data_IF_654264463631
#
_entry.id   IF_654264463631
#
_cell.length_a   1.000
_cell.length_b   1.000
_cell.length_c   1.000
_cell.angle_alpha   90.00
_cell.angle_beta   90.00
_cell.angle_gamma   90.00
#
_symmetry.space_group_name_H-M   'P 1'
#
loop_
_entity.id
_entity.type
_entity.pdbx_description
1 polymer ?
#
# COMPACT_ATOMS: atom_id res chain seq x y z
N UNK A 1 -3.89 21.62 21.81
CA UNK A 1 -4.12 23.07 21.38
C UNK A 1 -3.18 24.27 21.27
N UNK A 2 -3.33 25.09 20.64
CA UNK A 2 -1.79 26.04 20.82
C UNK A 2 -2.23 27.38 20.57
N UNK A 3 -4.10 27.49 21.25
CA UNK A 3 -4.63 28.78 21.16
C UNK A 3 -4.55 28.92 23.00
N UNK A 4 -4.91 30.15 23.51
CA UNK A 4 -4.75 30.69 24.65
C UNK A 4 -5.99 30.42 25.21
N UNK A 5 -6.96 30.20 24.81
CA UNK A 5 -8.19 29.86 25.09
C UNK A 5 -8.73 28.03 25.37
N UNK A 6 -9.56 28.09 26.28
CA UNK A 6 -9.97 26.34 26.33
C UNK A 6 -10.74 26.25 25.60
N UNK A 7 -10.65 24.64 24.86
CA UNK A 7 -11.35 24.14 23.43
C UNK A 7 -12.29 23.29 24.63
N UNK A 8 -13.69 23.46 24.46
CA UNK A 8 -14.85 22.27 24.97
C UNK A 8 -15.43 21.19 24.15
N UNK A 9 -15.84 20.33 24.30
CA UNK A 9 -16.40 19.38 23.30
C UNK A 9 -15.78 19.41 22.20
N UNK A 10 -14.27 19.17 22.12
CA UNK A 10 -13.56 18.17 20.85
C UNK A 10 -14.23 16.95 20.79
N UNK A 11 -14.33 16.95 19.26
CA UNK A 11 -15.27 15.75 18.96
C UNK A 11 -14.20 15.33 17.59
N UNK A 12 -13.04 14.48 17.67
CA UNK A 12 -12.36 14.28 16.19
C UNK A 12 -13.64 12.93 15.92
N UNK A 13 -13.61 13.25 14.62
CA UNK A 13 -15.09 12.31 13.82
C UNK A 13 -13.93 11.76 12.26
N UNK A 14 -13.62 10.80 12.89
CA UNK A 14 -12.82 9.95 11.75
C UNK A 14 -14.38 9.32 10.80
N UNK A 15 -13.56 9.07 9.31
CA UNK A 15 -14.20 8.33 8.65
C UNK A 15 -13.34 7.15 7.93
N UNK A 16 -13.80 6.54 7.01
CA UNK A 16 -12.57 5.43 6.50
C UNK A 16 -13.21 5.01 5.19
N UNK A 17 -12.50 4.71 3.95
CA UNK A 17 -12.66 4.51 2.58
C UNK A 17 -11.85 3.29 2.50
N UNK A 18 -12.58 2.63 1.51
CA UNK A 18 -12.23 0.77 1.77
C UNK A 18 -12.63 0.27 2.45
N UNK A 19 -11.80 -1.31 2.92
CA UNK A 19 -12.04 -2.25 3.77
C UNK A 19 -11.66 -2.12 5.09
N UNK A 20 -12.47 -0.76 5.32
CA UNK A 20 -11.63 -0.26 7.16
C UNK A 20 -12.98 -0.36 7.52
N UNK A 21 -13.31 -0.70 8.65
CA UNK A 21 -14.06 -0.33 9.74
C UNK A 21 -13.74 0.50 10.95
N UNK A 22 -13.97 1.83 11.56
CA UNK A 22 -13.98 2.14 12.98
C UNK A 22 -14.40 1.25 13.99
N UNK A 23 -13.33 0.79 14.65
CA UNK A 23 -14.05 0.04 15.81
C UNK A 23 -15.11 0.93 16.78
N UNK A 24 -14.62 2.05 17.02
CA UNK A 24 -15.10 2.96 18.17
C UNK A 24 -14.78 4.28 17.79
N UNK A 25 -15.51 5.17 18.23
CA UNK A 25 -15.49 6.69 18.01
C UNK A 25 -14.88 7.45 19.32
N UNK A 26 -13.83 8.14 19.20
CA UNK A 26 -13.10 8.94 20.57
C UNK A 26 -14.55 9.55 21.36
N UNK A 27 -14.86 9.99 22.32
CA UNK A 27 -15.52 10.43 23.38
C UNK A 27 -15.12 11.78 23.31
N UNK A 28 -15.85 13.11 23.24
CA UNK A 28 -15.75 14.38 23.13
C UNK A 28 -14.95 14.58 24.54
N UNK A 29 -13.69 15.82 24.65
CA UNK A 29 -13.05 15.61 25.10
C UNK A 29 -12.95 17.25 25.32
N UNK A 30 -12.45 17.47 26.72
CA UNK A 30 -11.68 18.95 26.72
C UNK A 30 -10.46 19.39 26.63
N UNK A 31 -10.13 20.78 26.23
CA UNK A 31 -8.47 20.92 25.85
C UNK A 31 -7.97 21.87 26.53
N UNK A 32 -7.60 22.39 27.55
CA UNK A 32 -6.97 23.62 28.53
C UNK A 32 -5.59 24.04 27.33
N UNK A 33 -5.43 25.25 27.30
CA UNK A 33 -4.68 26.38 26.68
C UNK A 33 -3.25 25.87 26.72
N UNK A 34 -2.66 25.73 24.95
CA UNK A 34 -1.86 25.15 25.01
C UNK A 34 -1.53 23.87 25.64
N UNK A 35 -2.46 23.13 25.66
CA UNK A 35 -2.77 21.61 26.76
C UNK A 35 -2.70 20.28 25.21
N UNK A 36 -2.48 19.34 25.56
CA UNK A 36 -2.31 18.23 24.48
C UNK A 36 -2.95 16.81 24.80
N UNK A 37 -4.01 15.79 24.27
CA UNK A 37 -4.45 14.88 24.86
C UNK A 37 -3.83 13.86 23.05
N UNK A 38 -3.76 12.58 24.01
CA UNK A 38 -3.60 11.43 23.36
C UNK A 38 -4.73 10.74 23.15
N UNK A 39 -5.27 10.79 21.74
CA UNK A 39 -6.43 9.85 21.80
C UNK A 39 -6.45 8.24 20.67
N UNK A 40 -7.14 7.33 21.15
CA UNK A 40 -6.18 5.87 20.66
C UNK A 40 -7.86 5.91 19.67
N UNK A 41 -8.12 5.27 18.38
CA UNK A 41 -9.09 4.63 17.90
C UNK A 41 -8.40 3.48 17.51
N UNK A 42 -9.20 2.38 17.54
CA UNK A 42 -8.67 1.00 16.88
C UNK A 42 -9.77 1.34 15.44
N UNK A 43 -8.97 0.50 14.09
CA UNK A 43 -9.61 0.67 12.99
C UNK A 43 -9.68 -1.37 12.90
N UNK A 44 -10.35 -1.86 12.46
CA UNK A 44 -10.41 -2.98 11.87
C UNK A 44 -10.20 -2.59 10.24
N UNK A 45 -9.35 -3.56 9.93
CA UNK A 45 -9.21 -3.89 8.96
C UNK A 45 -9.60 -5.70 8.29
N UNK A 46 -10.45 -5.33 7.41
CA UNK A 46 -10.80 -6.52 6.68
C UNK A 46 -10.28 -7.49 5.48
N UNK A 47 -9.30 -6.45 5.00
CA UNK A 47 -9.04 -6.92 3.16
C UNK A 47 -7.45 -6.07 3.48
N UNK A 48 -7.01 -6.72 2.47
CA UNK A 48 -5.07 -6.32 1.93
C UNK A 48 -5.75 -5.09 0.65
N UNK A 49 -6.96 -3.97 0.73
CA UNK A 49 -7.47 -2.97 -0.04
C UNK A 49 -6.66 -1.87 0.22
N UNK A 50 -6.43 -1.19 -0.67
CA UNK A 50 -5.57 0.54 -0.29
C UNK A 50 -7.01 0.71 0.61
N UNK A 51 -6.25 1.47 1.91
CA UNK A 51 -7.99 2.14 2.69
C UNK A 51 -7.12 3.72 3.12
N UNK A 52 -8.11 4.45 2.81
CA UNK A 52 -8.07 6.10 3.51
C UNK A 52 -8.69 6.35 4.89
N UNK A 53 -7.78 6.64 5.46
CA UNK A 53 -8.75 7.41 6.71
C UNK A 53 -8.69 8.60 6.45
N UNK A 54 -9.34 9.35 6.78
CA UNK A 54 -9.76 11.01 7.13
C UNK A 54 -10.62 11.51 8.36
N UNK A 55 -10.43 12.61 8.80
CA UNK A 55 -11.16 13.29 10.07
C UNK A 55 -10.82 14.38 9.86
N UNK A 56 -12.35 15.26 10.69
CA UNK A 56 -12.34 16.74 10.97
C UNK A 56 -12.44 16.50 12.63
N UNK A 57 -11.83 18.06 12.89
CA UNK A 57 -12.08 18.10 14.58
C UNK A 57 -13.22 19.38 14.61
N UNK A 58 -13.92 19.09 15.63
CA UNK A 58 -14.78 19.83 15.45
C UNK A 58 -14.32 20.42 16.94
N UNK A 59 -14.69 21.50 17.56
CA UNK A 59 -14.74 22.05 19.08
C UNK A 59 -16.14 23.33 19.23
N UNK A 60 -15.88 23.32 20.47
CA UNK A 60 -16.94 24.89 21.17
C UNK A 60 -15.90 25.69 21.97
N UNK A 61 -15.31 26.70 21.71
CA UNK A 61 -14.85 27.31 22.27
C UNK A 61 -15.56 28.25 23.26
N UNK A 62 -14.77 29.72 23.95
CA UNK A 62 -15.44 30.41 24.46
C UNK A 62 -16.22 31.34 23.56
N UNK A 63 -17.59 31.77 24.05
CA UNK A 63 -18.74 32.65 23.00
C UNK A 63 -17.44 34.41 22.31
N UNK A 64 -17.65 34.37 21.50
CA UNK A 64 -16.31 35.67 21.19
C UNK A 64 -17.26 36.76 21.50
N UNK A 65 -16.88 37.88 21.51
CA UNK A 65 -17.76 39.36 21.78
C UNK A 65 -18.60 39.51 21.18
N UNK A 66 -18.63 39.32 20.07
CA UNK A 66 -20.02 39.69 19.14
C UNK A 66 -21.01 38.26 19.10
N UNK A 67 -20.93 37.58 19.77
CA UNK A 67 -22.80 36.94 20.14
C UNK A 67 -22.75 35.91 19.46
N UNK A 68 -21.81 35.73 18.58
CA UNK A 68 -21.85 34.59 17.65
C UNK A 68 -21.63 32.99 18.62
N UNK A 69 -22.64 32.23 18.18
CA UNK A 69 -22.57 30.91 19.15
C UNK A 69 -21.95 30.69 18.11
N UNK A 70 -20.44 29.46 18.79
CA UNK A 70 -19.40 29.10 18.50
C UNK A 70 -19.86 27.52 17.30
N UNK A 71 -20.85 26.97 17.69
CA UNK A 71 -21.59 26.25 16.45
C UNK A 71 -21.29 26.60 14.89
N UNK A 72 -21.37 27.47 14.73
CA UNK A 72 -20.43 27.99 12.75
C UNK A 72 -19.27 27.80 12.62
N UNK A 73 -18.44 27.45 13.72
CA UNK A 73 -16.67 27.81 13.15
C UNK A 73 -16.78 26.15 12.32
N UNK A 74 -16.16 26.50 11.38
CA UNK A 74 -16.03 25.58 10.40
C UNK A 74 -14.93 24.47 10.97
N UNK A 75 -15.43 23.07 11.08
CA UNK A 75 -14.69 21.86 11.39
C UNK A 75 -13.27 21.72 10.69
N UNK A 76 -12.31 21.55 11.66
CA UNK A 76 -10.66 21.70 11.18
C UNK A 76 -10.44 20.07 10.10
N UNK A 77 -10.05 20.33 9.26
CA UNK A 77 -10.08 19.56 8.06
C UNK A 77 -8.75 18.79 8.44
N UNK A 78 -8.54 17.27 8.86
CA UNK A 78 -6.99 16.86 8.88
C UNK A 78 -6.91 16.19 7.68
N UNK A 79 -5.08 16.26 7.52
CA UNK A 79 -4.30 15.59 6.39
C UNK A 79 -4.79 13.87 6.03
N UNK A 80 -5.10 13.11 4.97
CA UNK A 80 -5.54 11.70 5.33
C UNK A 80 -4.52 10.92 5.59
N UNK A 81 -4.67 10.06 6.32
CA UNK A 81 -3.91 8.38 5.92
C UNK A 81 -4.06 7.83 5.14
N UNK A 82 -2.79 7.22 4.35
CA UNK A 82 -2.97 6.08 3.71
C UNK A 82 -2.44 5.30 4.20
N UNK A 83 -3.72 4.09 3.85
CA UNK A 83 -2.61 2.53 4.12
C UNK A 83 -2.53 1.78 3.24
N UNK A 84 -1.06 1.58 3.23
CA UNK A 84 -0.44 0.80 2.45
C UNK A 84 -0.52 -0.61 2.72
N UNK A 85 -1.06 -1.82 1.18
CA UNK A 85 -1.35 -2.75 0.93
C UNK A 85 0.29 -3.40 1.52
N UNK A 86 1.27 -2.94 1.06
CA UNK A 86 2.60 -3.15 1.37
C UNK A 86 3.45 -3.70 2.89
N UNK A 87 2.43 -2.80 3.61
CA UNK A 87 2.24 -3.13 4.89
C UNK A 87 2.06 -5.12 5.26
N UNK A 88 1.04 -5.27 4.84
CA UNK A 88 0.42 -6.46 4.87
C UNK A 88 0.50 -7.68 3.85
N UNK A 89 1.66 -7.22 3.18
CA UNK A 89 2.00 -8.39 2.29
C UNK A 89 3.55 -8.73 2.91
N UNK A 90 3.74 -10.44 2.84
CA UNK A 90 4.69 -11.20 3.20
C UNK A 90 5.35 -12.45 2.13
N UNK A 91 6.45 -12.00 1.45
CA UNK A 91 7.41 -12.76 0.95
C UNK A 91 7.13 -14.38 1.41
N UNK A 92 6.74 -15.33 0.83
CA UNK A 92 6.13 -16.63 0.86
C UNK A 92 6.50 -17.22 0.44
N UNK A 93 6.48 -18.63 0.03
CA UNK A 93 7.14 -20.07 -0.50
C UNK A 93 5.77 -20.60 -0.87
N UNK A 94 5.65 -21.55 -2.30
CA UNK A 94 4.82 -22.58 -2.92
C UNK A 94 5.36 -23.58 -3.65
N UNK A 95 4.64 -24.55 -3.93
CA UNK A 95 5.71 -25.61 -4.98
C UNK A 95 5.32 -25.25 -6.69
N UNK A 96 5.91 -25.49 -7.04
CA UNK A 96 5.91 -25.03 -8.78
C UNK A 96 3.76 -25.51 -9.00
N UNK A 97 3.42 -27.05 -8.69
CA UNK A 97 2.29 -27.23 -8.95
C UNK A 97 0.94 -26.47 -8.04
N UNK A 98 1.61 -26.02 -6.82
CA UNK A 98 0.49 -24.81 -6.16
C UNK A 98 0.02 -23.74 -6.91
N UNK A 99 1.66 -23.51 -7.55
CA UNK A 99 1.84 -22.16 -8.56
C UNK A 99 0.64 -21.92 -9.81
N UNK A 100 1.09 -23.18 -10.51
CA UNK A 100 0.26 -23.74 -11.84
C UNK A 100 -1.20 -23.50 -11.25
N UNK A 101 -1.67 -24.23 -10.27
CA UNK A 101 -3.37 -24.55 -10.11
C UNK A 101 -3.59 -23.05 -9.69
N UNK A 102 -2.96 -22.17 -8.51
CA UNK A 102 -3.56 -21.02 -8.24
C UNK A 102 -3.63 -20.27 -9.62
N UNK A 103 -2.37 -20.05 -10.31
CA UNK A 103 -2.57 -19.56 -11.34
C UNK A 103 -3.64 -19.59 -12.64
N UNK A 104 -4.33 -20.91 -12.41
CA UNK A 104 -5.19 -21.11 -13.44
C UNK A 104 -6.76 -20.66 -12.99
N UNK A 105 -6.64 -20.63 -11.39
CA UNK A 105 -8.57 -20.55 -10.33
C UNK A 105 -7.96 -18.91 -10.30
N UNK A 106 -7.09 -17.86 -10.75
CA UNK A 106 -7.51 -16.56 -9.94
C UNK A 106 -7.95 -15.94 -11.37
N UNK A 107 -8.79 -15.09 -11.59
CA UNK A 107 -10.04 -14.70 -12.16
C UNK A 107 -9.04 -13.63 -12.21
N UNK A 108 -8.60 -12.35 -11.33
CA UNK A 108 -8.15 -11.61 -11.48
C UNK A 108 -6.16 -10.83 -11.38
N UNK A 109 -6.48 -9.86 -13.02
CA UNK A 109 -5.37 -9.79 -13.17
C UNK A 109 -4.88 -8.68 -13.15
N UNK A 110 -3.73 -8.38 -13.03
CA UNK A 110 -3.26 -6.98 -13.02
C UNK A 110 -2.05 -6.78 -14.22
N UNK A 111 -1.58 -6.13 -15.31
CA UNK A 111 -0.83 -6.38 -16.04
C UNK A 111 -0.11 -5.22 -15.98
N UNK A 112 1.45 -4.83 -15.51
CA UNK A 112 2.19 -4.21 -15.55
C UNK A 112 3.39 -4.00 -16.74
N UNK A 113 3.73 -3.08 -17.56
CA UNK A 113 4.91 -2.96 -18.37
C UNK A 113 5.62 -2.39 -17.83
N UNK A 114 6.73 -2.69 -18.16
CA UNK A 114 8.20 -2.73 -17.21
C UNK A 114 8.56 -1.36 -18.17
N UNK A 115 9.05 -0.54 -17.27
CA UNK A 115 9.33 0.95 -17.70
C UNK A 115 10.54 1.49 -16.69
N UNK A 116 11.74 1.13 -16.76
CA UNK A 116 12.57 1.10 -15.50
C UNK A 116 13.99 1.65 -16.63
N UNK A 117 15.11 2.40 -15.54
CA UNK A 117 16.26 2.51 -16.28
C UNK A 117 17.55 1.26 -16.32
N UNK A 118 16.81 0.26 -15.18
CA UNK A 118 17.62 -1.04 -14.81
C UNK A 118 17.79 -1.54 -16.13
N UNK A 119 19.13 -1.84 -16.20
CA UNK A 119 19.45 -2.64 -17.85
C UNK A 119 19.49 -3.58 -17.57
N UNK A 120 19.70 -4.76 -16.27
CA UNK A 120 19.91 -5.94 -16.18
C UNK A 120 18.52 -6.53 -15.60
N UNK A 121 18.04 -7.69 -16.26
CA UNK A 121 16.99 -8.35 -16.12
C UNK A 121 16.95 -8.72 -14.85
N UNK A 122 18.51 -9.58 -14.23
CA UNK A 122 18.39 -9.95 -13.07
C UNK A 122 18.48 -8.63 -11.77
N UNK A 123 19.12 -7.65 -11.89
CA UNK A 123 18.91 -6.79 -11.07
C UNK A 123 17.42 -6.23 -10.70
N UNK A 124 16.61 -6.06 -11.94
CA UNK A 124 15.44 -5.36 -12.28
C UNK A 124 14.30 -6.43 -11.25
N UNK A 125 14.54 -7.62 -11.35
CA UNK A 125 14.15 -8.88 -10.52
C UNK A 125 13.89 -8.57 -9.19
N UNK A 126 15.30 -8.38 -8.95
CA UNK A 126 15.55 -8.55 -7.12
C UNK A 126 15.13 -7.28 -7.30
N UNK A 127 14.99 -6.12 -7.53
CA UNK A 127 14.51 -4.59 -7.06
C UNK A 127 12.80 -5.06 -7.30
N UNK A 128 12.00 -5.56 -7.94
CA UNK A 128 10.83 -5.75 -7.58
C UNK A 128 10.62 -6.89 -6.78
N UNK A 129 11.27 -7.82 -6.55
CA UNK A 129 10.89 -9.01 -5.46
C UNK A 129 11.23 -8.18 -3.88
N UNK A 130 12.26 -7.17 -3.77
CA UNK A 130 12.43 -6.35 -2.91
C UNK A 130 11.63 -5.53 -2.43
N UNK A 131 11.11 -4.78 -3.53
CA UNK A 131 10.23 -3.58 -3.44
C UNK A 131 8.96 -3.75 -2.93
N UNK A 132 8.60 -5.04 -3.18
CA UNK A 132 6.82 -5.45 -3.76
C UNK A 132 7.01 -6.90 -2.59
N UNK A 133 7.83 -7.65 -1.36
CA UNK A 133 7.79 -8.02 -0.89
C UNK A 133 7.18 -9.69 -1.50
N UNK A 134 7.94 -10.09 -2.48
CA UNK A 134 8.16 -11.22 -3.20
C UNK A 134 9.11 -11.97 -3.43
N UNK A 135 9.10 -13.71 -3.02
CA UNK A 135 9.79 -14.27 -2.83
C UNK A 135 9.82 -14.63 -4.62
N UNK A 136 11.18 -14.89 -5.07
CA UNK A 136 11.67 -15.09 -6.36
C UNK A 136 11.32 -17.32 -6.49
N UNK A 137 10.51 -17.59 -6.63
CA UNK A 137 10.22 -19.39 -6.87
C UNK A 137 11.13 -19.96 -8.15
N UNK A 138 11.49 -19.11 -9.02
CA UNK A 138 12.38 -19.48 -10.18
C UNK A 138 13.48 -19.29 -9.92
N UNK A 139 14.59 -20.72 -9.90
CA UNK A 139 15.87 -21.16 -9.35
C UNK A 139 16.70 -20.30 -10.84
N UNK A 140 16.54 -19.29 -10.37
CA UNK A 140 17.75 -18.54 -11.47
C UNK A 140 18.99 -19.20 -11.10
N UNK A 141 19.61 -20.12 -12.03
CA UNK A 141 20.82 -20.58 -11.61
C UNK A 141 22.15 -19.51 -11.03
N UNK A 142 22.28 -20.22 -10.15
CA UNK A 142 23.61 -19.16 -9.30
C UNK A 142 23.95 -17.96 -9.77
N UNK A 143 23.18 -16.80 -10.15
CA UNK A 143 23.77 -15.54 -10.19
C UNK A 143 24.91 -15.02 -10.89
N UNK A 144 24.75 -16.03 -11.54
CA UNK A 144 26.31 -15.99 -12.66
C UNK A 144 25.98 -14.92 -14.14
N UNK A 145 27.06 -14.26 -14.14
CA UNK A 145 26.67 -13.62 -15.51
C UNK A 145 26.08 -14.10 -16.90
N UNK A 146 25.92 -15.12 -16.88
CA UNK A 146 25.94 -15.97 -18.08
C UNK A 146 23.81 -15.56 -18.08
N UNK A 147 22.90 -15.72 -17.27
CA UNK A 147 21.36 -15.15 -17.13
C UNK A 147 21.51 -13.86 -18.04
N UNK A 148 22.31 -12.80 -17.73
CA UNK A 148 22.15 -11.55 -18.47
C UNK A 148 22.74 -11.68 -19.38
N UNK A 149 23.23 -12.74 -19.93
CA UNK A 149 23.38 -12.96 -21.61
C UNK A 149 22.36 -13.33 -22.76
N UNK A 150 21.65 -13.78 -21.98
CA UNK A 150 20.38 -14.83 -22.70
C UNK A 150 19.69 -13.20 -23.06
N UNK A 151 19.85 -12.62 -22.82
CA UNK A 151 18.57 -11.15 -23.16
C UNK A 151 17.35 -11.35 -22.80
N UNK A 152 16.56 -12.58 -21.90
CA UNK A 152 15.65 -12.92 -21.76
C UNK A 152 15.41 -13.36 -20.46
N UNK A 153 14.47 -12.86 -19.71
CA UNK A 153 14.11 -13.41 -18.15
C UNK A 153 12.72 -13.83 -18.14
N UNK A 154 12.16 -15.37 -17.47
CA UNK A 154 11.23 -15.18 -17.20
C UNK A 154 11.47 -15.79 -15.95
N UNK A 155 10.57 -15.10 -15.44
CA UNK A 155 10.76 -15.34 -13.03
C UNK A 155 9.41 -15.10 -12.60
N UNK A 156 9.02 -16.55 -11.88
CA UNK A 156 7.78 -16.70 -10.84
C UNK A 156 7.88 -16.27 -9.52
N UNK A 157 6.69 -15.68 -9.14
CA UNK A 157 7.21 -14.53 -8.05
C UNK A 157 6.03 -15.48 -7.10
N UNK A 158 5.93 -14.94 -5.47
CA UNK A 158 4.86 -15.12 -4.63
C UNK A 158 5.29 -14.59 -3.41
N UNK A 159 4.47 -14.01 -3.04
CA UNK A 159 3.76 -13.31 -1.71
C UNK A 159 2.36 -13.75 -0.71
N UNK A 160 2.32 -13.85 0.23
CA UNK A 160 0.56 -14.11 1.06
C UNK A 160 0.51 -12.86 1.80
N UNK A 161 -0.78 -12.54 1.81
CA UNK A 161 -0.80 -11.19 2.55
C UNK A 161 -0.98 -12.11 3.90
N UNK A 162 -1.86 -10.97 5.00
CA UNK A 162 -1.27 -11.69 6.72
C UNK A 162 -2.95 -12.22 6.75
N UNK A 163 -3.56 -12.25 6.06
CA UNK A 163 -5.39 -12.25 6.13
C UNK A 163 -5.23 -14.12 4.99
N UNK A 164 -4.00 -13.97 4.82
CA UNK A 164 -3.99 -15.27 4.00
C UNK A 164 -4.48 -15.58 2.56
N UNK A 165 -4.39 -14.24 1.94
CA UNK A 165 -4.61 -14.03 0.48
C UNK A 165 -2.97 -14.44 -0.41
N UNK A 166 -3.22 -15.15 -1.31
CA UNK A 166 -2.12 -15.52 -2.13
C UNK A 166 -2.06 -14.34 -3.44
N UNK A 167 -0.82 -14.00 -3.53
CA UNK A 167 -0.49 -13.23 -4.92
C UNK A 167 0.65 -13.92 -5.46
N UNK A 168 0.59 -13.84 -6.63
CA UNK A 168 1.30 -15.04 -7.78
C UNK A 168 1.54 -13.80 -8.86
N UNK A 169 3.01 -13.31 -9.29
CA UNK A 169 3.57 -12.41 -10.22
C UNK A 169 3.93 -13.40 -11.30
N UNK A 170 3.94 -13.04 -12.36
CA UNK A 170 4.93 -13.86 -13.48
C UNK A 170 5.65 -12.59 -13.47
N UNK A 171 6.59 -12.78 -14.45
CA UNK A 171 7.55 -11.88 -14.80
C UNK A 171 7.94 -12.30 -16.62
N UNK A 172 8.26 -11.29 -17.17
CA UNK A 172 9.06 -11.14 -18.43
C UNK A 172 9.49 -10.51 -18.68
N UNK A 173 11.28 -10.58 -19.02
CA UNK A 173 11.89 -9.38 -19.14
C UNK A 173 12.00 -9.53 -20.73
N UNK A 174 12.72 -8.71 -20.82
CA UNK A 174 13.61 -8.89 -22.78
C UNK A 174 14.69 -7.51 -22.56
N UNK A 175 15.92 -7.42 -22.95
CA UNK A 175 16.73 -6.96 -23.05
C UNK A 175 16.43 -6.42 -24.49
N UNK A 176 16.28 -4.93 -24.88
CA UNK A 176 16.70 -5.01 -25.95
C UNK A 176 17.49 -4.23 -26.93
N UNK A 177 17.58 -3.76 -28.19
CA UNK A 177 18.55 -3.93 -28.81
C UNK A 177 19.59 -2.55 -28.83
N UNK A 178 18.81 -1.78 -28.08
CA UNK A 178 19.24 -0.56 -27.56
C UNK A 178 19.64 -0.36 -26.15
N UNK A 179 19.71 -1.53 -25.54
CA UNK A 179 20.54 -2.22 -23.99
C UNK A 179 19.46 -1.50 -23.31
N UNK A 180 17.91 -1.17 -23.31
CA UNK A 180 16.88 -0.82 -22.66
C UNK A 180 16.10 -2.21 -22.25
N UNK A 181 15.62 -2.20 -20.64
CA UNK A 181 14.83 -3.12 -20.31
C UNK A 181 13.56 -3.18 -20.44
N UNK A 182 12.80 -4.29 -21.65
CA UNK A 182 11.19 -4.69 -22.00
C UNK A 182 11.03 -5.41 -21.18
N UNK A 183 9.29 -5.13 -21.33
CA UNK A 183 8.80 -6.96 -20.52
C UNK A 183 7.41 -6.24 -20.15
N UNK A 184 6.72 -7.23 -19.32
CA UNK A 184 5.23 -7.13 -18.93
C UNK A 184 5.66 -8.39 -17.53
N UNK A 185 5.07 -7.70 -16.49
CA UNK A 185 4.13 -8.51 -15.50
C UNK A 185 2.92 -8.78 -15.08
N UNK A 186 2.89 -9.55 -14.96
CA UNK A 186 1.09 -10.15 -14.65
C UNK A 186 1.50 -10.65 -13.23
N UNK A 187 0.39 -9.46 -12.26
CA UNK A 187 -0.06 -10.36 -11.09
C UNK A 187 -1.25 -10.63 -11.20
N UNK A 188 -1.64 -11.97 -10.31
CA UNK A 188 -2.95 -12.13 -10.30
C UNK A 188 -3.18 -12.68 -8.62
N UNK A 189 -4.08 -12.82 -8.21
CA UNK A 189 -4.83 -12.79 -7.26
C UNK A 189 -6.13 -13.00 -7.34
N UNK A 190 -6.89 -14.01 -5.47
CA UNK A 190 -8.06 -14.14 -5.38
C UNK A 190 -8.98 -12.78 -5.26
N UNK A 191 -8.37 -12.00 -4.46
CA UNK A 191 -8.97 -10.58 -4.19
C UNK A 191 -8.34 -9.29 -5.18
N UNK A 192 -9.29 -9.19 -6.08
CA UNK A 192 -9.11 -7.78 -7.21
C UNK A 192 -8.47 -6.73 -6.73
N UNK A 193 -8.99 -6.20 -5.20
CA UNK A 193 -7.81 -5.00 -4.57
C UNK A 193 -6.71 -5.17 -4.30
N UNK A 194 -5.93 -6.73 -4.26
CA UNK A 194 -4.39 -6.52 -4.35
C UNK A 194 -4.05 -6.59 -5.51
N UNK A 195 -4.89 -7.57 -6.40
CA UNK A 195 -4.27 -7.81 -7.45
C UNK A 195 -3.82 -6.39 -8.31
N UNK A 196 -5.03 -5.19 -8.22
CA UNK A 196 -4.66 -3.75 -8.86
C UNK A 196 -3.55 -3.14 -7.83
N UNK A 197 -3.57 -2.88 -6.35
CA UNK A 197 -2.68 -2.53 -5.66
C UNK A 197 -1.53 -2.46 -5.91
N UNK A 198 -1.00 -3.65 -5.64
CA UNK A 198 0.62 -4.55 -5.78
C UNK A 198 0.57 -3.94 -6.86
N UNK A 199 0.13 -4.24 -8.55
CA UNK A 199 0.74 -3.63 -9.51
C UNK A 199 0.89 -2.16 -9.68
N UNK A 200 -0.13 -1.58 -9.13
CA UNK A 200 0.09 0.35 -8.92
C UNK A 200 1.18 0.58 -7.91
N UNK A 201 1.58 -0.14 -7.16
CA UNK A 201 2.85 -0.11 -5.79
C UNK A 201 4.00 -0.32 -6.86
N UNK A 202 4.21 -1.09 -7.92
CA UNK A 202 5.24 -1.72 -8.40
C UNK A 202 5.29 -0.86 -10.04
N UNK A 203 4.44 -0.54 -10.51
CA UNK A 203 4.00 0.67 -11.36
C UNK A 203 4.96 1.84 -10.85
N UNK A 204 4.71 2.24 -9.69
CA UNK A 204 5.36 3.79 -9.38
C UNK A 204 6.36 3.58 -8.57
N UNK A 205 7.39 2.42 -8.13
CA UNK A 205 8.57 1.92 -7.84
C UNK A 205 9.65 1.33 -9.06
N UNK A 206 8.90 1.16 -10.21
CA UNK A 206 10.28 0.35 -10.87
C UNK A 206 11.10 1.49 -11.75
N UNK A 207 10.96 2.89 -11.50
CA UNK A 207 11.92 3.61 -12.18
C UNK A 207 13.36 3.81 -11.73
N UNK A 208 13.12 3.58 -10.32
CA UNK A 208 14.87 4.08 -9.89
C UNK A 208 14.99 2.80 -8.60
N UNK A 209 16.41 2.65 -8.21
CA UNK A 209 16.87 1.77 -7.04
C UNK A 209 16.77 2.96 -6.26
N UNK A 210 16.03 3.36 -4.86
CA UNK A 210 16.23 4.00 -4.16
C UNK A 210 17.40 3.95 -3.74
N UNK A 211 18.52 4.50 -3.61
CA UNK A 211 19.59 4.99 -3.55
C UNK A 211 19.78 4.57 -1.58
#
# INVERSE_FOLDING_TARGET
NRLDEPLREVVLDLATVGDLRLCERPAPFALAPHASVDVRVGVKVSSTETGIIYGTISYEGLPGADGARDADRPPVILNSVQIDIMDYISAAECTAAQFRGMWAEFEWENKVTVATTITSPSAYLLHVASGANLRCLTNLGGGGADDDECGFLAANLYARSVFGEDVLVNMSLEKQRDGSLGGTLRIRSKAQGIALSLGDKIAARQRSIDS
#
